data_IF_543005983188
#
_entry.id   IF_543005983188
#
_cell.length_a   1.000
_cell.length_b   1.000
_cell.length_c   1.000
_cell.angle_alpha   90.00
_cell.angle_beta   90.00
_cell.angle_gamma   90.00
#
_symmetry.space_group_name_H-M   'P 1'
#
loop_
_entity.id
_entity.type
_entity.pdbx_description
1 polymer ?
#
# COMPACT_ATOMS: atom_id res chain seq x y z
N UNK A 1 39.14 29.68 -2.46
CA UNK A 1 38.33 29.06 -3.55
C UNK A 1 37.85 28.15 -2.65
N UNK A 2 36.19 27.97 -2.59
CA UNK A 2 35.18 27.55 -1.34
C UNK A 2 35.05 26.08 -2.01
N UNK A 3 34.78 24.82 -1.61
CA UNK A 3 34.55 23.70 -2.15
C UNK A 3 32.63 24.29 -2.60
N UNK A 4 32.34 23.74 -3.69
CA UNK A 4 30.64 23.95 -3.83
C UNK A 4 30.10 23.03 -3.68
N UNK A 5 28.92 22.28 -3.45
CA UNK A 5 28.06 21.02 -3.85
C UNK A 5 26.83 21.44 -4.87
N UNK A 6 27.35 20.09 -6.24
CA UNK A 6 25.93 20.66 -7.10
C UNK A 6 24.90 19.46 -6.26
N UNK A 7 23.91 19.67 -6.21
CA UNK A 7 23.11 19.25 -6.37
C UNK A 7 22.06 17.95 -7.54
N UNK A 8 22.54 18.79 -8.84
CA UNK A 8 21.88 17.67 -9.61
C UNK A 8 23.46 16.68 -10.05
N UNK A 9 24.29 16.98 -10.10
CA UNK A 9 25.70 16.20 -10.20
C UNK A 9 25.76 15.46 -9.06
N UNK A 10 25.21 15.37 -7.73
CA UNK A 10 25.71 15.20 -6.75
C UNK A 10 27.12 15.07 -6.34
N UNK A 11 27.63 15.90 -6.58
CA UNK A 11 29.41 16.17 -6.75
C UNK A 11 29.94 17.56 -5.68
N UNK A 12 30.83 16.95 -5.18
CA UNK A 12 31.20 18.49 -4.72
C UNK A 12 32.71 19.01 -5.77
N UNK A 13 32.29 20.35 -5.94
CA UNK A 13 32.94 20.96 -7.07
C UNK A 13 34.30 21.71 -6.06
N UNK A 14 35.92 21.68 -6.57
CA UNK A 14 36.30 22.49 -5.94
C UNK A 14 37.35 23.82 -6.66
N UNK A 15 36.62 23.81 -7.92
CA UNK A 15 36.88 25.02 -8.45
C UNK A 15 35.78 25.47 -8.67
N UNK A 16 35.21 26.02 -7.43
CA UNK A 16 33.69 26.55 -7.70
C UNK A 16 32.28 26.85 -8.36
N UNK A 17 31.68 27.49 -8.84
CA UNK A 17 30.56 27.43 -9.84
C UNK A 17 31.36 27.11 -11.63
N UNK A 18 32.18 26.77 -11.44
CA UNK A 18 32.78 27.25 -12.74
C UNK A 18 32.03 25.16 -13.51
N UNK A 19 31.83 24.56 -12.76
CA UNK A 19 31.66 23.12 -13.14
C UNK A 19 29.76 23.14 -14.08
N UNK A 20 29.30 24.19 -13.61
CA UNK A 20 27.79 24.74 -14.21
C UNK A 20 27.73 24.51 -15.39
N UNK A 21 28.94 24.91 -15.98
CA UNK A 21 29.15 25.63 -17.29
C UNK A 21 29.55 24.13 -18.18
N UNK A 22 29.49 23.18 -17.24
CA UNK A 22 30.29 21.95 -18.28
C UNK A 22 28.98 21.45 -18.66
N UNK A 23 29.76 20.82 -19.91
CA UNK A 23 28.81 19.83 -20.78
C UNK A 23 28.37 18.54 -19.79
N UNK A 24 28.86 18.16 -18.57
CA UNK A 24 28.62 16.61 -18.14
C UNK A 24 27.70 17.09 -17.06
N UNK A 25 27.47 18.54 -16.85
CA UNK A 25 26.71 18.75 -16.02
C UNK A 25 25.31 19.72 -16.66
N UNK A 26 25.61 19.88 -17.99
CA UNK A 26 24.30 20.34 -18.67
C UNK A 26 23.46 19.35 -19.40
N UNK A 27 24.45 18.40 -19.54
CA UNK A 27 23.67 16.81 -20.07
C UNK A 27 22.44 16.28 -19.23
N UNK A 28 23.32 16.51 -18.27
CA UNK A 28 22.62 15.89 -17.13
C UNK A 28 21.12 16.89 -16.19
N UNK A 29 21.50 17.96 -16.29
CA UNK A 29 20.12 18.87 -16.20
C UNK A 29 19.46 18.73 -17.40
N UNK A 30 19.83 18.55 -18.73
CA UNK A 30 18.66 18.05 -19.44
C UNK A 30 18.24 16.77 -19.08
N UNK A 31 18.77 15.56 -19.22
CA UNK A 31 17.93 14.53 -18.44
C UNK A 31 17.20 14.45 -17.71
N UNK A 32 17.82 15.37 -16.58
CA UNK A 32 16.08 15.69 -14.78
C UNK A 32 15.21 16.42 -15.84
N UNK A 33 15.14 17.78 -16.66
CA UNK A 33 14.33 18.86 -16.97
C UNK A 33 13.37 17.85 -17.93
N UNK A 34 13.62 17.16 -18.83
CA UNK A 34 13.31 16.26 -19.91
C UNK A 34 11.78 15.30 -19.25
N UNK A 35 12.82 14.61 -18.17
CA UNK A 35 11.69 13.29 -16.89
C UNK A 35 10.77 14.43 -15.96
N UNK A 36 11.21 15.47 -15.67
CA UNK A 36 10.89 16.22 -14.96
C UNK A 36 9.31 17.08 -16.28
N UNK A 37 9.32 17.74 -16.95
CA UNK A 37 8.97 18.12 -18.05
C UNK A 37 7.73 17.25 -18.60
N UNK A 38 7.62 15.64 -18.44
CA UNK A 38 7.22 14.64 -19.05
C UNK A 38 5.94 14.33 -17.61
N UNK A 39 6.40 14.64 -16.56
CA UNK A 39 5.20 15.00 -15.48
C UNK A 39 4.12 16.14 -15.40
N UNK A 40 5.10 16.95 -15.41
CA UNK A 40 4.35 18.27 -15.58
C UNK A 40 3.26 18.33 -16.94
N UNK A 41 3.68 17.52 -17.91
CA UNK A 41 2.71 17.59 -19.08
C UNK A 41 1.65 16.82 -19.19
N UNK A 42 1.91 15.52 -18.10
CA UNK A 42 1.13 14.57 -17.69
C UNK A 42 -0.37 15.24 -17.10
N UNK A 43 0.53 15.98 -15.70
CA UNK A 43 -0.56 16.53 -15.26
C UNK A 43 -1.26 17.59 -15.81
N UNK A 44 -0.92 18.35 -16.56
CA UNK A 44 -1.27 19.69 -17.55
C UNK A 44 -2.51 18.72 -18.40
N UNK A 45 -2.44 17.56 -19.01
CA UNK A 45 -3.84 17.07 -19.97
C UNK A 45 -4.36 16.88 -19.35
N UNK A 46 -4.62 16.58 -17.27
CA UNK A 46 -5.85 16.46 -16.30
C UNK A 46 -6.74 18.29 -16.54
N UNK A 47 -6.33 19.11 -17.04
CA UNK A 47 -6.56 20.19 -16.64
C UNK A 47 -7.94 20.59 -16.95
N UNK A 48 -7.94 19.89 -18.33
CA UNK A 48 -9.28 19.58 -19.29
C UNK A 48 -10.68 18.67 -18.35
N UNK A 49 -10.11 17.50 -18.23
CA UNK A 49 -10.65 16.46 -17.47
C UNK A 49 -9.70 15.80 -16.69
N UNK A 50 -10.46 16.32 -15.63
CA UNK A 50 -9.67 15.69 -13.84
C UNK A 50 -10.22 14.92 -13.72
N UNK A 51 -9.39 13.58 -13.10
CA UNK A 51 -10.43 12.67 -12.31
C UNK A 51 -10.00 12.52 -10.93
N UNK A 52 -11.30 11.92 -10.49
CA UNK A 52 -11.41 12.12 -9.11
C UNK A 52 -12.37 10.65 -8.83
N UNK A 53 -11.67 10.15 -8.27
CA UNK A 53 -11.68 8.71 -7.87
C UNK A 53 -12.16 8.65 -6.20
N UNK A 54 -12.76 7.35 -5.47
CA UNK A 54 -12.68 7.08 -4.57
C UNK A 54 -11.26 7.00 -3.85
N UNK A 55 -11.06 7.36 -2.46
CA UNK A 55 -9.75 7.42 -1.41
C UNK A 55 -8.82 5.82 -1.59
N UNK A 56 -8.03 5.27 -1.77
CA UNK A 56 -7.36 4.68 -1.94
C UNK A 56 -5.60 5.12 -1.57
N UNK A 57 -4.99 4.05 -0.42
CA UNK A 57 -3.69 4.34 -0.34
C UNK A 57 -2.75 4.72 -1.45
N UNK A 58 -2.99 3.99 -2.82
CA UNK A 58 -1.87 4.31 -3.67
C UNK A 58 -2.23 5.65 -4.05
N UNK A 59 -3.15 6.58 -4.05
CA UNK A 59 -3.23 7.98 -4.18
C UNK A 59 -2.46 8.98 -3.16
N UNK A 60 -1.75 8.48 -2.16
CA UNK A 60 -0.70 9.13 -1.41
C UNK A 60 0.50 9.46 -1.93
N UNK A 61 0.72 9.61 -3.08
CA UNK A 61 1.70 9.22 -3.97
C UNK A 61 2.38 10.41 -3.62
N UNK A 62 4.28 10.92 -3.73
CA UNK A 62 4.86 11.94 -3.85
C UNK A 62 5.44 12.36 -4.94
N UNK A 63 5.42 13.09 -5.53
CA UNK A 63 6.53 13.72 -6.46
C UNK A 63 8.03 15.27 -5.99
N UNK A 64 9.26 14.82 -6.56
CA UNK A 64 10.38 15.57 -6.01
C UNK A 64 10.30 16.66 -7.31
N UNK A 65 9.80 17.64 -7.01
CA UNK A 65 9.98 19.55 -6.95
C UNK A 65 11.38 19.98 -6.98
N UNK A 66 12.15 19.28 -8.24
CA UNK A 66 13.67 20.41 -8.43
C UNK A 66 13.64 21.30 -8.62
N UNK A 67 12.56 22.43 -8.68
CA UNK A 67 12.43 23.57 -8.59
C UNK A 67 12.82 24.38 -7.04
N UNK A 68 12.32 23.99 -6.68
CA UNK A 68 11.85 23.85 -5.07
C UNK A 68 12.98 23.27 -4.15
N UNK A 69 13.46 22.02 -4.58
CA UNK A 69 14.12 21.19 -3.94
C UNK A 69 13.18 21.03 -2.51
N UNK A 70 12.18 20.61 -3.19
CA UNK A 70 11.00 19.83 -2.26
C UNK A 70 10.05 18.58 -2.62
N UNK A 71 9.39 17.97 -1.75
CA UNK A 71 8.23 16.81 -1.77
C UNK A 71 7.56 17.08 -1.78
N UNK A 72 6.64 16.90 -2.59
CA UNK A 72 5.10 17.61 -2.83
C UNK A 72 3.87 16.39 -2.82
N UNK A 73 3.16 16.80 -2.59
CA UNK A 73 1.42 15.60 -2.71
C UNK A 73 1.46 15.65 -4.43
N UNK A 74 1.14 14.85 -5.07
CA UNK A 74 1.20 14.52 -6.57
C UNK A 74 -0.15 14.41 -6.41
N UNK A 75 -1.44 13.97 -6.27
CA UNK A 75 -2.52 14.20 -5.98
C UNK A 75 -3.07 14.86 -4.57
N UNK A 76 -4.71 15.44 -4.77
CA UNK A 76 -5.36 15.97 -3.47
C UNK A 76 -6.23 14.96 -3.03
N UNK A 77 -5.99 14.46 -1.55
CA UNK A 77 -6.71 13.31 -1.20
C UNK A 77 -7.56 13.94 0.06
N UNK A 78 -8.88 13.91 0.22
CA UNK A 78 -9.53 14.05 1.11
C UNK A 78 -10.23 12.69 1.93
N UNK A 79 -10.56 12.66 2.83
CA UNK A 79 -10.76 11.39 3.53
C UNK A 79 -11.54 10.41 3.05
N UNK A 80 -12.36 10.87 1.86
CA UNK A 80 -13.12 9.60 0.93
C UNK A 80 -12.87 9.68 -0.31
N UNK A 81 -12.14 11.02 -1.09
CA UNK A 81 -12.32 11.24 -2.26
C UNK A 81 -10.93 11.84 -2.75
N UNK A 82 -10.38 11.66 -3.83
CA UNK A 82 -8.57 11.98 -4.35
C UNK A 82 -9.20 12.16 -5.81
N UNK A 83 -8.32 14.00 -6.18
CA UNK A 83 -8.44 14.46 -7.20
C UNK A 83 -7.07 14.27 -7.66
N UNK A 84 -6.70 13.30 -9.13
CA UNK A 84 -4.88 13.04 -9.28
C UNK A 84 -4.81 13.96 -10.12
N UNK A 85 -3.45 14.16 -9.71
CA UNK A 85 -2.85 15.62 -10.12
C UNK A 85 -2.80 17.05 -9.22
N UNK A 86 -3.31 17.02 -8.58
CA UNK A 86 -4.65 17.98 -7.99
C UNK A 86 -3.18 18.63 -7.21
N UNK A 87 -2.67 17.83 -6.36
CA UNK A 87 -1.49 18.27 -5.65
C UNK A 87 -0.23 19.14 -6.32
N UNK A 88 0.02 18.44 -7.77
CA UNK A 88 1.17 18.96 -8.50
C UNK A 88 1.08 20.02 -9.10
N UNK A 89 -0.47 20.44 -9.83
CA UNK A 89 -0.55 21.53 -10.43
C UNK A 89 -1.15 22.47 -9.12
N UNK A 90 -1.59 22.20 -8.37
CA UNK A 90 -1.40 23.64 -7.38
C UNK A 90 -0.45 24.21 -6.78
N UNK A 91 0.97 23.29 -6.35
CA UNK A 91 2.33 23.48 -6.38
C UNK A 91 2.66 24.31 -7.07
N UNK A 92 2.85 23.79 -9.16
CA UNK A 92 2.97 24.53 -9.84
C UNK A 92 2.81 25.68 -10.33
N UNK A 93 1.29 26.11 -9.39
CA UNK A 93 0.44 27.58 -9.46
C UNK A 93 1.30 28.35 -8.41
N UNK A 94 1.89 27.76 -8.16
CA UNK A 94 2.06 28.87 -6.56
C UNK A 94 3.20 29.94 -6.54
N UNK A 95 3.25 31.36 -6.54
CA UNK A 95 4.28 32.27 -6.59
C UNK A 95 5.62 31.94 -6.26
N UNK A 96 5.85 30.97 -5.37
CA UNK A 96 6.85 30.39 -4.61
C UNK A 96 7.74 29.85 -5.48
N UNK A 97 6.79 28.75 -6.24
CA UNK A 97 7.84 27.61 -7.37
C UNK A 97 8.12 28.51 -8.43
N UNK A 98 7.29 29.82 -9.06
CA UNK A 98 7.22 30.52 -10.13
C UNK A 98 8.97 31.25 -9.84
N UNK A 99 9.13 31.65 -8.47
CA UNK A 99 10.57 32.57 -8.37
C UNK A 99 11.33 31.26 -7.99
N UNK A 100 10.88 30.02 -7.56
CA UNK A 100 11.81 29.05 -7.22
C UNK A 100 12.44 28.21 -8.75
N UNK A 101 11.70 28.07 -9.51
CA UNK A 101 12.03 28.12 -10.86
C UNK A 101 12.84 29.47 -11.75
N UNK A 102 12.78 30.47 -11.98
CA UNK A 102 13.64 31.60 -12.26
C UNK A 102 14.62 31.61 -11.22
N UNK A 103 15.04 31.32 -10.27
CA UNK A 103 16.23 31.47 -9.47
C UNK A 103 16.71 30.01 -9.99
N UNK A 104 16.04 28.58 -9.72
CA UNK A 104 17.04 27.30 -10.20
C UNK A 104 17.60 27.39 -11.64
N UNK A 105 16.74 28.25 -12.77
CA UNK A 105 17.07 28.61 -14.08
C UNK A 105 18.60 29.41 -14.70
N UNK A 106 18.48 29.60 -13.24
CA UNK A 106 19.87 31.09 -13.01
C UNK A 106 21.23 30.32 -12.32
N UNK A 107 21.18 29.37 -11.45
CA UNK A 107 21.65 29.31 -10.75
C UNK A 107 22.38 28.10 -11.22
N UNK A 108 21.46 27.03 -12.40
CA UNK A 108 22.37 26.08 -13.22
C UNK A 108 22.20 26.30 -14.62
N UNK A 109 21.91 27.82 -15.79
CA UNK A 109 22.40 27.68 -16.52
C UNK A 109 21.41 27.32 -17.90
N UNK A 110 20.37 26.89 -17.21
CA UNK A 110 19.63 26.21 -17.75
C UNK A 110 18.63 27.19 -19.44
N UNK A 111 18.49 25.92 -20.85
CA UNK A 111 17.73 26.87 -21.79
C UNK A 111 16.42 27.96 -21.34
N UNK A 112 16.74 28.78 -21.40
CA UNK A 112 15.71 29.85 -21.03
C UNK A 112 14.36 29.32 -21.65
N UNK A 113 14.29 29.16 -22.81
CA UNK A 113 12.89 28.38 -23.88
C UNK A 113 12.33 27.38 -23.26
N UNK A 114 12.65 26.90 -21.82
CA UNK A 114 12.11 25.89 -21.35
C UNK A 114 11.15 26.21 -20.05
N UNK A 115 11.85 27.04 -19.48
CA UNK A 115 11.72 27.57 -18.25
C UNK A 115 9.82 27.49 -17.97
N UNK A 116 9.57 28.44 -19.27
CA UNK A 116 8.03 28.55 -19.38
C UNK A 116 6.79 27.71 -19.29
N UNK A 117 7.54 26.28 -19.65
CA UNK A 117 7.03 25.23 -19.51
C UNK A 117 6.60 24.13 -18.33
N UNK A 118 7.32 25.14 -17.30
CA UNK A 118 7.17 24.80 -15.43
C UNK A 118 6.26 25.46 -14.74
N UNK A 119 5.94 26.36 -15.53
CA UNK A 119 5.00 27.44 -14.54
C UNK A 119 3.72 27.03 -15.34
N UNK A 120 2.64 26.89 -14.46
CA UNK A 120 1.09 27.11 -14.96
C UNK A 120 0.54 28.50 -14.56
N UNK A 121 -0.06 28.98 -15.38
CA UNK A 121 -0.40 30.25 -15.31
C UNK A 121 -1.82 29.99 -14.13
N UNK A 122 -2.13 31.35 -13.59
CA UNK A 122 -3.34 31.28 -12.67
C UNK A 122 -4.76 30.68 -13.39
N UNK A 123 -4.77 31.52 -14.89
CA UNK A 123 -5.71 31.33 -15.47
C UNK A 123 -6.21 29.75 -15.53
N UNK A 124 -5.11 28.88 -16.11
CA UNK A 124 -5.17 27.42 -16.41
C UNK A 124 -5.60 26.95 -14.91
N UNK A 125 -5.13 26.94 -13.94
CA UNK A 125 -5.22 26.70 -12.04
C UNK A 125 -6.88 26.93 -12.20
N UNK A 126 -7.48 28.27 -12.38
CA UNK A 126 -8.74 28.82 -12.27
C UNK A 126 -9.71 27.92 -13.03
N UNK A 127 -9.59 27.57 -14.42
CA UNK A 127 -10.37 26.03 -15.32
C UNK A 127 -10.06 24.98 -14.75
N UNK A 128 -8.75 24.68 -14.32
CA UNK A 128 -8.73 23.33 -13.28
C UNK A 128 -9.38 22.73 -12.18
N UNK A 129 -9.88 23.76 -11.24
CA UNK A 129 -10.65 24.18 -10.29
C UNK A 129 -11.75 23.79 -10.43
N UNK A 130 -12.48 25.20 -11.60
CA UNK A 130 -13.75 24.47 -11.94
C UNK A 130 -14.33 23.64 -12.64
N UNK A 131 -13.45 22.66 -13.39
CA UNK A 131 -13.06 21.05 -14.10
C UNK A 131 -13.50 20.09 -13.23
N UNK A 132 -12.51 20.65 -11.88
CA UNK A 132 -12.34 19.52 -10.74
C UNK A 132 -13.81 19.68 -9.94
N UNK A 133 -14.54 21.00 -9.50
CA UNK A 133 -15.88 21.32 -9.14
C UNK A 133 -16.34 20.32 -9.72
N UNK A 134 -16.64 20.39 -11.03
CA UNK A 134 -17.56 19.64 -12.13
C UNK A 134 -17.66 18.60 -11.98
N UNK A 135 -16.50 17.81 -11.92
CA UNK A 135 -16.40 16.26 -12.29
C UNK A 135 -16.39 15.64 -10.71
N UNK A 136 -16.48 16.56 -9.14
CA UNK A 136 -16.61 16.42 -8.19
C UNK A 136 -18.45 16.10 -8.21
N UNK A 137 -19.41 17.24 -8.76
CA UNK A 137 -20.48 16.72 -8.53
C UNK A 137 -21.36 15.83 -9.40
N UNK A 138 -20.22 15.21 -11.10
CA UNK A 138 -20.63 13.90 -11.69
C UNK A 138 -20.41 12.82 -10.64
N UNK A 139 -19.21 13.03 -10.00
CA UNK A 139 -19.06 11.42 -8.89
C UNK A 139 -20.05 11.44 -7.99
N UNK A 140 -20.27 12.28 -7.29
CA UNK A 140 -21.53 12.48 -6.30
C UNK A 140 -22.73 11.97 -6.87
N UNK A 141 -22.92 12.36 -8.04
CA UNK A 141 -24.23 11.81 -8.86
C UNK A 141 -23.89 10.39 -9.02
N UNK A 142 -22.96 9.93 -9.41
CA UNK A 142 -22.93 8.95 -9.58
C UNK A 142 -23.16 7.60 -8.67
N UNK A 143 -22.32 7.91 -7.40
CA UNK A 143 -22.43 7.59 -5.83
C UNK A 143 -24.05 7.43 -5.53
N UNK A 144 -24.93 8.52 -5.77
CA UNK A 144 -25.54 8.55 -5.77
C UNK A 144 -26.66 7.51 -6.62
N UNK A 145 -26.81 7.38 -7.48
CA UNK A 145 -26.82 6.74 -8.56
C UNK A 145 -27.10 5.32 -8.13
N UNK A 146 -25.40 4.51 -7.67
CA UNK A 146 -25.37 3.50 -7.14
C UNK A 146 -26.18 3.18 -5.99
N UNK A 147 -26.17 4.25 -4.69
CA UNK A 147 -26.88 3.94 -3.44
C UNK A 147 -28.62 3.67 -4.03
N UNK A 148 -28.91 4.52 -4.79
CA UNK A 148 -30.47 4.12 -5.00
C UNK A 148 -30.92 2.76 -6.05
N UNK A 149 -29.83 2.10 -6.49
CA UNK A 149 -29.89 0.85 -7.18
C UNK A 149 -29.53 0.13 -6.41
N UNK A 150 -28.58 -0.16 -5.07
CA UNK A 150 -28.74 -0.62 -4.03
C UNK A 150 -29.95 -1.12 -2.98
N UNK A 151 -30.44 0.13 -2.52
CA UNK A 151 -31.59 0.81 -2.14
C UNK A 151 -32.88 -0.11 -3.08
N UNK A 152 -32.97 0.25 -3.96
CA UNK A 152 -34.11 -0.86 -4.87
C UNK A 152 -33.78 -2.03 -4.92
N UNK A 153 -32.76 -2.79 -4.99
CA UNK A 153 -31.98 -4.07 -4.26
C UNK A 153 -32.98 -4.85 -3.30
N UNK A 154 -32.21 -4.07 -2.54
CA UNK A 154 -32.72 -4.45 -0.99
C UNK A 154 -34.49 -4.41 -0.80
N UNK A 155 -35.11 -3.37 -1.03
CA UNK A 155 -36.35 -3.14 -1.05
C UNK A 155 -37.28 -4.47 -2.01
N UNK A 156 -36.92 -4.87 -3.50
CA UNK A 156 -37.01 -5.99 -4.10
C UNK A 156 -37.07 -6.93 -3.24
N UNK A 157 -36.08 -7.32 -2.53
CA UNK A 157 -35.54 -8.57 -1.89
C UNK A 157 -36.71 -8.69 -0.59
N UNK A 158 -36.75 -7.98 -0.14
CA UNK A 158 -37.87 -7.43 0.95
C UNK A 158 -38.95 -7.84 0.57
N UNK A 159 -39.57 -7.53 -0.52
CA UNK A 159 -40.94 -7.43 -1.03
C UNK A 159 -41.12 -9.17 -1.38
N UNK A 160 -40.33 -9.23 -2.40
CA UNK A 160 -39.97 -10.49 -2.70
C UNK A 160 -40.10 -11.83 -0.73
N UNK A 161 -39.39 -12.01 -0.10
CA UNK A 161 -39.92 -12.04 1.17
C UNK A 161 -40.65 -12.38 1.78
N UNK A 162 -41.43 -11.03 1.80
CA UNK A 162 -42.30 -10.49 2.19
C UNK A 162 -43.77 -11.78 1.28
N UNK A 163 -44.12 -11.33 0.32
CA UNK A 163 -44.54 -12.19 -0.85
C UNK A 163 -44.70 -14.00 -0.29
N UNK A 164 -43.24 -14.31 -0.50
CA UNK A 164 -43.25 -15.54 0.24
C UNK A 164 -43.65 -15.78 1.66
N UNK A 165 -43.30 -15.21 2.61
CA UNK A 165 -44.06 -15.68 3.90
C UNK A 165 -45.64 -15.53 3.89
N UNK A 166 -46.34 -14.38 3.25
CA UNK A 166 -47.91 -13.99 3.16
C UNK A 166 -48.66 -15.29 2.39
N UNK A 167 -47.80 -16.06 1.23
CA UNK A 167 -48.27 -17.42 0.18
C UNK A 167 -48.11 -18.46 1.23
N UNK A 168 -47.71 -18.77 2.33
CA UNK A 168 -47.62 -19.76 3.64
C UNK A 168 -48.69 -19.26 4.61
N UNK A 169 -48.91 -18.25 4.75
CA UNK A 169 -49.87 -17.95 5.82
C UNK A 169 -51.46 -17.91 5.25
N UNK A 170 -51.09 -18.34 3.74
CA UNK A 170 -52.79 -18.18 3.39
C UNK A 170 -53.60 -19.45 4.10
N UNK A 171 -55.05 -18.85 4.38
CA UNK A 171 -56.06 -19.84 4.97
C UNK A 171 -56.16 -21.18 3.27
N UNK A 172 -56.41 -22.28 3.99
CA UNK A 172 -57.24 -22.88 2.95
C UNK A 172 -58.63 -22.17 2.55
N UNK A 173 -59.33 -22.32 1.41
CA UNK A 173 -60.56 -21.38 1.30
C UNK A 173 -62.01 -23.00 1.64
N UNK A 174 -61.47 -23.78 1.43
CA UNK A 174 -61.90 -25.44 1.94
C UNK A 174 -61.99 -25.32 3.47
N UNK A 175 -63.06 -24.69 4.13
CA UNK A 175 -63.91 -24.97 5.10
C UNK A 175 -65.03 -24.06 5.80
N UNK A 176 -65.87 -23.37 4.76
CA UNK A 176 -67.09 -23.25 5.56
C UNK A 176 -68.12 -23.70 4.95
N UNK A 177 -69.40 -24.63 5.29
CA UNK A 177 -70.48 -24.86 4.82
C UNK A 177 -71.15 -24.48 5.75
N UNK A 178 -72.61 -24.14 5.74
CA UNK A 178 -73.11 -23.01 6.43
C UNK A 178 -74.24 -23.64 7.48
N UNK A 179 -74.14 -23.43 8.64
CA UNK A 179 -74.82 -23.20 9.74
C UNK A 179 -75.80 -22.23 10.16
N UNK A 180 -76.97 -22.46 10.94
CA UNK A 180 -77.99 -21.34 10.73
C UNK A 180 -78.28 -20.19 11.81
N UNK A 181 -78.77 -19.10 12.10
CA UNK A 181 -79.95 -18.55 12.30
C UNK A 181 -79.55 -18.70 14.17
N UNK A 182 -78.96 -17.27 14.74
CA UNK A 182 -80.02 -17.26 15.74
C UNK A 182 -79.57 -15.78 16.11
N UNK A 183 -81.27 -15.42 16.37
CA UNK A 183 -81.77 -13.98 16.27
C UNK A 183 -81.52 -13.55 17.71
N UNK A 184 -80.66 -12.56 17.96
CA UNK A 184 -81.14 -11.57 18.60
C UNK A 184 -81.01 -9.78 18.51
N UNK A 185 -82.12 -9.24 18.57
CA UNK A 185 -82.35 -7.75 18.28
C UNK A 185 -81.47 -6.98 19.09
N UNK A 186 -80.53 -5.60 18.94
CA UNK A 186 -81.16 -4.88 18.94
C UNK A 186 -80.54 -3.58 18.11
N UNK A 187 -81.72 -3.03 17.50
CA UNK A 187 -81.56 -1.68 17.09
C UNK A 187 -80.96 -0.28 17.50
N UNK A 188 -80.38 0.36 16.97
CA UNK A 188 -80.06 1.94 16.97
C UNK A 188 -79.03 2.12 16.26
N UNK A 189 -79.07 2.61 15.06
CA UNK A 189 -79.76 4.21 14.65
C UNK A 189 -78.27 5.05 14.53
N UNK A 190 -77.66 6.00 13.95
CA UNK A 190 -77.41 6.44 12.95
C UNK A 190 -76.69 6.50 12.11
N UNK A 191 -76.51 6.80 10.72
CA UNK A 191 -75.55 6.85 9.42
C UNK A 191 -74.70 8.41 9.59
N UNK A 192 -74.04 8.69 9.45
CA UNK A 192 -73.37 9.33 8.55
C UNK A 192 -71.88 9.26 7.89
N UNK A 193 -71.83 9.46 6.59
CA UNK A 193 -70.68 9.25 5.32
C UNK A 193 -70.65 11.03 5.31
N UNK A 194 -69.26 10.87 5.49
CA UNK A 194 -68.48 11.84 4.20
C UNK A 194 -67.35 11.76 4.32
N UNK A 195 -67.02 12.35 2.90
CA UNK A 195 -65.11 12.58 2.74
C UNK A 195 -64.38 13.65 2.80
N UNK A 196 -63.33 13.37 2.77
CA UNK A 196 -62.70 14.23 2.25
C UNK A 196 -60.86 14.96 3.19
N UNK A 197 -59.55 14.74 2.40
CA UNK A 197 -59.06 15.85 2.47
C UNK A 197 -57.10 15.86 2.67
N UNK A 198 -56.36 15.93 2.03
CA UNK A 198 -54.93 16.27 2.19
C UNK A 198 -54.14 17.28 3.12
N UNK A 199 -52.87 16.21 3.15
CA UNK A 199 -51.88 17.52 3.57
C UNK A 199 -51.67 18.50 4.71
N UNK A 200 -50.58 18.77 4.51
CA UNK A 200 -49.36 18.83 4.92
C UNK A 200 -48.34 19.37 6.22
N UNK A 201 -47.11 18.59 6.85
CA UNK A 201 -45.74 19.59 7.20
C UNK A 201 -46.27 20.42 9.05
N UNK A 202 -45.35 20.66 9.61
CA UNK A 202 -43.77 21.05 9.14
C UNK A 202 -42.52 20.70 9.72
N UNK A 203 -41.75 20.67 9.13
CA UNK A 203 -40.32 20.78 9.20
C UNK A 203 -39.64 21.90 10.54
N UNK A 204 -38.25 21.18 11.25
CA UNK A 204 -37.34 22.47 11.32
C UNK A 204 -36.22 21.56 12.11
N UNK A 205 -35.22 21.74 11.39
CA UNK A 205 -34.00 21.33 11.55
C UNK A 205 -32.87 21.40 13.32
N UNK A 206 -32.22 20.76 13.35
CA UNK A 206 -30.78 21.35 13.72
C UNK A 206 -30.18 20.31 14.45
N UNK A 207 -28.93 20.71 14.04
CA UNK A 207 -27.20 19.58 13.88
C UNK A 207 -26.88 19.60 15.83
N UNK A 208 -26.23 18.47 15.93
CA UNK A 208 -24.92 17.98 16.61
C UNK A 208 -24.39 18.53 18.00
N UNK A 209 -24.52 17.69 18.78
CA UNK A 209 -22.90 17.22 19.51
C UNK A 209 -23.62 16.03 20.38
N UNK A 210 -22.77 15.48 20.96
CA UNK A 210 -22.04 14.44 22.20
C UNK A 210 -23.10 13.91 22.91
N UNK A 211 -22.37 12.20 22.15
CA UNK A 211 -22.19 11.30 23.15
C UNK A 211 -22.98 10.79 24.34
N UNK A 212 -22.71 9.28 24.27
CA UNK A 212 -22.78 8.47 25.87
C UNK A 212 -23.78 7.76 25.53
N UNK A 213 -24.54 6.91 25.40
CA UNK A 213 -24.21 5.46 26.03
C UNK A 213 -25.26 5.67 26.67
N UNK A 214 -26.81 4.69 26.84
CA UNK A 214 -27.27 4.48 27.77
C UNK A 214 -28.61 3.53 27.37
N UNK A 215 -28.40 2.21 27.99
CA UNK A 215 -29.53 1.11 27.83
C UNK A 215 -30.71 1.38 27.41
N UNK A 216 -31.45 0.44 26.94
CA UNK A 216 -32.96 0.52 27.08
C UNK A 216 -32.69 -1.87 28.06
N UNK A 217 -33.16 -0.87 29.04
CA UNK A 217 -33.77 -1.66 30.36
C UNK A 217 -35.27 -1.62 30.04
N UNK A 218 -35.75 -2.66 30.21
CA UNK A 218 -37.49 -3.02 30.38
C UNK A 218 -37.86 -3.58 29.44
N UNK A 219 -37.47 -4.82 28.47
CA UNK A 219 -38.30 -5.59 28.01
C UNK A 219 -38.24 -7.33 28.87
N UNK A 220 -38.00 -7.62 29.72
CA UNK A 220 -37.93 -8.29 30.74
C UNK A 220 -39.55 -9.12 30.12
N UNK A 221 -39.80 -9.91 28.68
CA UNK A 221 -40.54 -11.18 29.25
C UNK A 221 -40.30 -12.45 30.20
N UNK A 222 -41.10 -12.87 30.87
CA UNK A 222 -41.08 -14.10 31.81
C UNK A 222 -40.57 -15.24 31.24
N UNK A 223 -39.50 -15.87 31.01
CA UNK A 223 -39.78 -17.71 30.50
C UNK A 223 -39.85 -18.12 31.90
N UNK A 224 -40.95 -18.85 31.43
CA UNK A 224 -41.20 -19.73 32.52
C UNK A 224 -39.72 -20.78 33.28
N UNK A 225 -39.90 -21.07 34.62
CA UNK A 225 -39.43 -22.11 35.08
C UNK A 225 -38.66 -23.14 34.55
N UNK A 226 -37.19 -22.97 34.28
CA UNK A 226 -36.55 -23.95 33.58
C UNK A 226 -36.39 -25.00 34.44
N UNK A 227 -36.72 -26.11 35.03
CA UNK A 227 -36.09 -27.19 35.68
C UNK A 227 -34.47 -27.60 35.59
N UNK A 228 -33.48 -27.73 36.39
CA UNK A 228 -32.28 -27.19 36.63
C UNK A 228 -31.52 -28.55 35.96
N UNK A 229 -32.26 -29.37 35.69
CA UNK A 229 -31.91 -30.70 34.66
C UNK A 229 -31.93 -30.70 33.32
N UNK A 230 -31.95 -30.05 32.60
CA UNK A 230 -31.54 -30.03 31.07
C UNK A 230 -30.59 -29.27 30.64
N UNK A 231 -29.02 -29.40 30.87
CA UNK A 231 -27.61 -28.71 30.31
C UNK A 231 -27.59 -29.49 29.20
N UNK A 232 -27.97 -29.12 27.79
CA UNK A 232 -28.15 -29.51 26.50
C UNK A 232 -29.25 -28.62 25.76
N UNK A 233 -28.44 -28.66 24.32
CA UNK A 233 -28.77 -27.78 23.44
C UNK A 233 -30.50 -27.98 22.98
N UNK A 234 -31.00 -26.74 22.53
CA UNK A 234 -32.91 -26.87 22.72
C UNK A 234 -33.12 -27.58 21.23
N UNK A 235 -32.27 -27.86 20.54
CA UNK A 235 -32.85 -28.58 19.00
C UNK A 235 -32.72 -30.25 19.32
N UNK A 236 -31.84 -31.44 20.04
CA UNK A 236 -31.28 -32.17 19.71
C UNK A 236 -30.53 -33.05 21.36
N UNK A 237 -31.00 -32.05 22.06
CA UNK A 237 -30.34 -32.47 23.96
C UNK A 237 -29.10 -33.06 24.21
N UNK A 238 -28.03 -33.14 23.38
CA UNK A 238 -27.22 -33.58 23.34
C UNK A 238 -26.01 -32.39 23.87
N UNK A 239 -25.17 -32.70 24.48
CA UNK A 239 -24.18 -32.22 25.28
C UNK A 239 -23.26 -31.41 24.28
N UNK A 240 -23.12 -30.34 23.67
CA UNK A 240 -21.83 -30.10 22.67
C UNK A 240 -21.02 -30.75 23.19
N UNK A 241 -20.11 -30.93 21.84
CA UNK A 241 -18.17 -31.31 22.45
C UNK A 241 -17.34 -30.85 22.82
N UNK A 242 -17.12 -29.39 23.39
CA UNK A 242 -16.33 -29.21 24.26
C UNK A 242 -17.24 -28.53 25.61
N UNK A 243 -18.23 -29.43 25.67
CA UNK A 243 -18.84 -29.67 26.96
C UNK A 243 -18.98 -30.93 27.90
N UNK A 244 -18.28 -31.94 27.02
CA UNK A 244 -17.45 -33.29 27.44
C UNK A 244 -16.38 -33.12 28.74
N UNK A 245 -16.55 -33.23 29.57
CA UNK A 245 -15.61 -33.50 31.18
C UNK A 245 -14.97 -34.93 30.47
N UNK A 246 -13.74 -34.51 29.92
CA UNK A 246 -13.66 -35.58 29.55
C UNK A 246 -12.67 -37.25 30.02
N UNK A 247 -13.56 -38.12 29.69
CA UNK A 247 -13.18 -39.48 30.42
C UNK A 247 -12.35 -40.14 30.43
N UNK A 248 -11.09 -40.39 31.77
CA UNK A 248 -10.10 -40.76 31.41
C UNK A 248 -9.89 -42.06 30.40
N UNK A 249 -8.51 -42.04 29.94
CA UNK A 249 -8.07 -42.94 29.44
C UNK A 249 -8.42 -44.19 29.35
N UNK A 250 -9.04 -44.75 28.23
CA UNK A 250 -8.88 -45.93 27.88
C UNK A 250 -8.93 -46.66 26.68
N UNK A 251 -8.14 -46.80 25.67
CA UNK A 251 -7.65 -47.20 23.93
C UNK A 251 -8.06 -46.59 22.95
N UNK A 252 -7.08 -45.74 22.52
CA UNK A 252 -6.43 -45.84 21.36
C UNK A 252 -7.03 -45.55 20.43
N UNK A 253 -7.35 -44.16 19.70
CA UNK A 253 -7.00 -43.77 18.02
C UNK A 253 -6.53 -42.38 18.37
N UNK A 254 -5.19 -42.09 17.89
CA UNK A 254 -4.69 -40.70 17.35
C UNK A 254 -5.77 -39.95 17.55
N UNK A 255 -5.10 -38.67 18.58
CA UNK A 255 -5.48 -37.42 18.41
C UNK A 255 -4.89 -36.85 17.27
N UNK A 256 -5.77 -36.70 16.36
CA UNK A 256 -5.11 -36.04 15.47
C UNK A 256 -5.26 -34.65 15.16
N UNK A 257 -4.05 -34.02 15.63
CA UNK A 257 -3.37 -32.68 15.75
C UNK A 257 -3.97 -31.96 14.88
N UNK A 258 -5.06 -31.22 14.50
CA UNK A 258 -5.73 -30.73 13.44
C UNK A 258 -4.71 -29.04 13.12
N UNK A 259 -3.55 -29.72 12.59
CA UNK A 259 -2.59 -28.31 11.99
C UNK A 259 -0.97 -29.11 12.16
N UNK A 260 -0.30 -28.63 11.64
CA UNK A 260 0.84 -28.89 11.73
C UNK A 260 1.84 -28.81 13.28
N UNK A 261 2.51 -29.51 13.56
CA UNK A 261 3.12 -29.23 14.94
C UNK A 261 3.75 -27.79 15.05
N UNK A 262 4.04 -27.30 16.31
CA UNK A 262 4.42 -26.11 16.59
C UNK A 262 6.12 -25.94 16.33
N UNK A 263 6.39 -27.28 16.44
CA UNK A 263 8.17 -27.54 15.67
C UNK A 263 8.20 -27.29 14.07
N UNK A 264 6.95 -28.22 13.40
CA UNK A 264 6.90 -27.59 12.27
C UNK A 264 6.81 -26.14 11.50
N UNK A 265 5.91 -25.63 12.35
CA UNK A 265 5.63 -24.52 11.94
C UNK A 265 6.70 -23.15 12.08
N UNK A 266 7.36 -23.60 13.18
CA UNK A 266 8.66 -22.35 13.62
C UNK A 266 9.82 -23.25 12.17
N UNK A 267 9.82 -24.66 12.12
CA UNK A 267 10.62 -24.92 11.04
C UNK A 267 10.24 -24.19 9.84
N UNK A 268 9.02 -24.27 9.24
CA UNK A 268 9.01 -24.00 8.31
C UNK A 268 9.00 -22.33 7.73
N UNK A 269 8.64 -21.59 9.26
CA UNK A 269 9.52 -20.00 9.44
C UNK A 269 10.65 -19.51 8.97
N UNK A 270 11.26 -20.75 9.58
CA UNK A 270 13.02 -20.29 9.60
C UNK A 270 13.19 -20.66 7.87
N UNK A 271 12.58 -21.32 6.84
CA UNK A 271 13.31 -21.89 5.53
C UNK A 271 12.25 -20.87 4.91
N UNK A 272 11.86 -20.21 5.36
CA UNK A 272 10.71 -18.99 4.47
C UNK A 272 11.70 -17.43 4.40
N UNK A 273 12.17 -17.51 5.98
CA UNK A 273 12.90 -16.17 6.13
C UNK A 273 14.90 -17.01 5.56
N UNK A 274 15.24 -17.77 5.35
CA UNK A 274 15.98 -18.58 4.28
C UNK A 274 15.81 -17.98 2.61
N UNK A 275 14.83 -18.86 2.60
CA UNK A 275 14.33 -18.35 0.87
C UNK A 275 14.64 -16.72 0.25
N UNK A 276 13.99 -16.12 1.20
CA UNK A 276 13.99 -14.50 1.37
C UNK A 276 15.21 -14.09 0.84
N UNK A 277 16.59 -14.87 0.91
CA UNK A 277 17.69 -13.98 1.05
C UNK A 277 18.28 -14.21 -0.20
N UNK A 278 18.92 -13.59 -0.37
CA UNK A 278 19.23 -13.56 -2.10
C UNK A 278 20.52 -14.74 -2.24
N UNK A 279 20.20 -15.18 -3.29
CA UNK A 279 21.71 -16.32 -3.12
C UNK A 279 22.85 -15.92 -3.24
N UNK A 280 23.14 -15.46 -3.72
CA UNK A 280 24.48 -14.68 -4.40
C UNK A 280 25.02 -13.45 -3.07
N UNK A 281 24.38 -13.42 -1.58
CA UNK A 281 25.41 -13.00 -0.84
C UNK A 281 26.78 -13.84 -0.71
N UNK A 282 27.39 -12.98 0.12
CA UNK A 282 28.55 -13.07 0.22
C UNK A 282 28.96 -14.22 1.66
N UNK A 283 29.16 -15.48 1.75
CA UNK A 283 28.99 -16.26 2.64
C UNK A 283 27.39 -17.42 2.50
N UNK A 284 27.07 -17.34 1.64
CA UNK A 284 26.03 -18.28 0.93
C UNK A 284 26.74 -19.86 0.84
N UNK A 285 27.36 -19.82 -0.09
CA UNK A 285 27.80 -20.97 -0.24
C UNK A 285 29.29 -21.49 0.99
N UNK A 286 29.41 -20.49 2.03
CA UNK A 286 30.41 -20.44 2.58
C UNK A 286 30.19 -22.04 3.39
N UNK A 287 30.98 -23.22 3.22
CA UNK A 287 30.98 -24.68 4.14
C UNK A 287 31.73 -24.25 5.24
N UNK A 288 31.16 -24.49 6.23
CA UNK A 288 31.27 -24.11 7.71
C UNK A 288 31.98 -25.34 8.16
N UNK A 289 31.92 -26.90 7.60
CA UNK A 289 33.22 -27.89 7.88
C UNK A 289 34.20 -27.94 7.12
N UNK A 290 34.77 -27.06 6.11
CA UNK A 290 36.30 -26.95 5.62
C UNK A 290 36.61 -26.54 7.22
N UNK A 291 37.88 -27.12 7.39
CA UNK A 291 39.31 -26.51 8.50
C UNK A 291 40.24 -26.00 7.89
N UNK A 292 40.20 -24.29 8.28
CA UNK A 292 40.66 -23.43 8.13
C UNK A 292 42.34 -23.38 8.18
N UNK A 293 43.00 -23.62 7.37
CA UNK A 293 44.63 -23.94 7.60
C UNK A 293 45.14 -22.64 8.16
N UNK A 294 46.18 -21.81 9.01
CA UNK A 294 46.62 -21.03 9.41
C UNK A 294 47.14 -19.54 8.13
N UNK A 295 47.22 -19.98 7.28
CA UNK A 295 47.19 -19.19 6.17
C UNK A 295 45.81 -19.05 5.65
N UNK A 296 44.89 -18.99 5.92
CA UNK A 296 43.84 -18.55 5.56
C UNK A 296 43.25 -17.18 5.76
N UNK A 297 43.67 -16.23 6.45
CA UNK A 297 43.50 -15.06 6.48
C UNK A 297 45.69 -14.38 5.25
N UNK A 298 45.19 -13.79 4.28
CA UNK A 298 46.26 -12.69 3.42
C UNK A 298 46.99 -12.39 4.38
N UNK A 299 48.28 -12.06 4.63
CA UNK A 299 48.93 -11.41 5.00
C UNK A 299 48.66 -10.21 5.29
N UNK A 300 48.14 -9.07 5.69
CA UNK A 300 48.07 -8.10 5.63
C UNK A 300 49.10 -7.01 6.23
N UNK A 301 50.29 -7.21 5.77
CA UNK A 301 51.67 -6.76 6.09
C UNK A 301 52.28 -6.04 7.47
N UNK A 302 51.48 -7.14 8.74
CA UNK A 302 51.28 -7.13 10.25
C UNK A 302 50.87 -5.72 10.60
N UNK A 303 50.28 -5.05 9.71
CA UNK A 303 49.38 -3.84 10.31
C UNK A 303 48.75 -4.12 11.72
N UNK A 304 48.34 -5.13 11.92
CA UNK A 304 48.00 -5.34 13.23
C UNK A 304 48.50 -5.41 14.40
N UNK A 305 50.29 -5.58 14.15
CA UNK A 305 50.63 -5.89 15.72
C UNK A 305 51.51 -4.75 16.54
N UNK A 306 51.06 -5.12 17.77
CA UNK A 306 51.19 -4.02 18.59
C UNK A 306 53.05 -3.87 19.20
N UNK A 307 53.66 -2.71 18.15
CA UNK A 307 54.81 -2.61 18.30
C UNK A 307 55.55 -1.04 17.52
N UNK A 308 56.09 -0.59 17.35
CA UNK A 308 57.12 0.10 17.17
C UNK A 308 57.03 0.38 15.24
N UNK A 309 56.53 1.34 14.61
CA UNK A 309 56.13 1.27 13.31
C UNK A 309 57.66 0.26 12.36
N UNK A 310 58.54 0.95 13.29
CA UNK A 310 60.21 0.47 12.48
C UNK A 310 60.37 -0.73 12.36
N UNK A 311 59.91 -1.72 13.53
CA UNK A 311 60.44 -2.89 13.56
C UNK A 311 59.42 -3.93 12.80
N UNK A 312 58.58 -3.47 12.32
CA UNK A 312 57.76 -4.34 11.79
C UNK A 312 58.03 -4.07 10.19
N UNK A 313 58.51 -2.87 9.68
CA UNK A 313 59.29 -2.49 8.46
C UNK A 313 60.30 -3.63 8.07
N UNK A 314 60.98 -3.23 9.08
CA UNK A 314 62.54 -4.04 9.32
C UNK A 314 62.24 -5.37 8.86
N UNK A 315 61.18 -6.36 9.47
CA UNK A 315 60.91 -8.02 9.47
C UNK A 315 60.29 -8.02 8.06
N UNK A 316 60.02 -7.25 8.00
CA UNK A 316 58.90 -7.19 6.48
C UNK A 316 60.04 -7.68 5.26
N UNK A 317 61.04 -6.69 5.75
CA UNK A 317 62.44 -6.70 4.40
C UNK A 317 62.76 -8.07 4.18
N UNK A 318 63.32 -8.65 5.49
CA UNK A 318 63.38 -9.65 5.87
C UNK A 318 62.99 -10.71 5.44
N UNK A 319 61.95 -10.75 5.26
CA UNK A 319 60.70 -11.37 5.07
C UNK A 319 60.87 -11.77 3.36
N UNK A 320 60.82 -10.79 2.61
CA UNK A 320 60.64 -9.99 1.60
C UNK A 320 61.99 -10.71 0.85
N UNK A 321 63.15 -10.29 1.42
CA UNK A 321 64.60 -11.24 1.53
C UNK A 321 64.11 -12.48 0.99
N UNK A 322 63.48 -12.84 2.21
CA UNK A 322 63.56 -14.85 2.13
C UNK A 322 62.87 -15.81 1.38
N UNK A 323 61.60 -14.94 1.17
CA UNK A 323 60.47 -15.40 -0.58
C UNK A 323 61.22 -15.05 -1.57
N UNK A 324 61.75 -13.94 -2.22
CA UNK A 324 62.95 -13.95 -3.33
C UNK A 324 63.97 -15.23 -2.98
N UNK A 325 64.14 -15.37 -2.08
CA UNK A 325 65.38 -16.56 -2.27
C UNK A 325 64.65 -18.16 -2.84
N UNK A 326 63.33 -18.06 -2.46
CA UNK A 326 62.77 -19.43 -2.56
C UNK A 326 62.39 -19.44 -4.06
N UNK A 327 61.49 -18.27 -4.41
CA UNK A 327 61.10 -18.22 -5.30
C UNK A 327 62.39 -18.59 -6.85
N UNK A 328 63.25 -18.26 -6.60
CA UNK A 328 64.79 -18.39 -7.75
C UNK A 328 65.02 -19.53 -7.48
N UNK A 329 64.30 -20.98 -6.83
CA UNK A 329 65.04 -22.14 -6.89
C UNK A 329 64.04 -23.10 -7.71
N UNK A 330 62.46 -22.44 -7.34
CA UNK A 330 61.63 -23.30 -8.23
C UNK A 330 61.49 -23.47 -10.09
N UNK A 331 62.45 -21.91 -10.45
CA UNK A 331 61.88 -21.49 -11.26
C UNK A 331 63.10 -22.29 -12.51
N UNK A 332 64.01 -23.07 -12.20
CA UNK A 332 65.16 -23.94 -13.34
C UNK A 332 64.34 -24.63 -13.67
N UNK A 333 63.79 -25.15 -13.07
CA UNK A 333 63.05 -26.46 -13.59
C UNK A 333 62.24 -26.42 -14.91
N UNK A 334 62.43 -26.77 -16.10
CA UNK A 334 62.18 -27.02 -17.57
C UNK A 334 61.68 -25.78 -18.82
N UNK A 335 62.12 -26.50 -19.55
CA UNK A 335 62.24 -25.39 -20.94
C UNK A 335 62.38 -26.51 -22.05
N UNK A 336 60.66 -26.95 -22.68
CA UNK A 336 60.77 -27.64 -23.51
C UNK A 336 59.91 -27.08 -24.63
N UNK A 337 60.66 -26.21 -26.10
CA UNK A 337 60.00 -25.55 -27.42
C UNK A 337 59.16 -26.21 -27.50
N UNK A 338 58.24 -25.51 -28.16
CA UNK A 338 57.04 -25.69 -29.26
C UNK A 338 56.70 -25.13 -30.46
N UNK A 339 57.14 -25.25 -31.41
CA UNK A 339 57.08 -25.05 -33.06
C UNK A 339 56.28 -24.11 -33.54
N UNK A 340 56.51 -23.14 -34.42
CA UNK A 340 55.92 -22.09 -35.01
C UNK A 340 55.57 -22.98 -36.24
N UNK A 341 53.82 -22.82 -36.60
CA UNK A 341 53.74 -23.34 -38.18
C UNK A 341 52.74 -22.03 -38.60
N UNK A 342 53.13 -21.47 -40.17
CA UNK A 342 52.25 -21.03 -40.75
C UNK A 342 50.89 -21.94 -41.44
N UNK A 343 49.75 -21.18 -41.77
CA UNK A 343 49.12 -21.61 -43.22
C UNK A 343 48.56 -20.67 -43.51
N UNK A 344 48.16 -20.00 -45.15
CA UNK A 344 47.43 -18.80 -45.58
C UNK A 344 45.89 -19.35 -45.67
N UNK A 345 45.36 -19.22 -46.31
CA UNK A 345 44.62 -19.37 -47.23
C UNK A 345 43.05 -19.21 -46.93
N UNK A 346 42.38 -18.04 -47.39
CA UNK A 346 41.03 -17.72 -48.72
C UNK A 346 39.75 -19.61 -48.20
N UNK A 347 38.73 -18.41 -47.68
CA UNK A 347 37.56 -18.10 -48.74
C UNK A 347 36.78 -17.36 -47.90
#
# INVERSE_FOLDING_TARGET
MGAFYCPICRKTDFSGKGHIYGKSHQSKLKVILVKFMEKVKEARRTIKNPQVEKYSPDHDEKFWCYCCALEVQKHVTDSNISVLYGGLLEHMSTPEHRTNTHKFWWDNKADPKLRDKFIIKEEETERFKTEVSKALEQFEEKEDVFIKQQAAVIRSQEQHRLEVLQSLSEPDPELVQPAEVDQHNNKHIASRSYEMDARPGPSHEDFASHSQWNEPGLGLTFIGYQDSSSSGNVHTGAVPPWLLDEPDEATGTGQQEMGPSLQEFLKHKEQEKLKKLPPNRVGANFDHSSHTDANWLPSFGRVWNSGRRWQSRRQFREEEAKTKGKRKWEDDGKATKKQKDLSNGAL
#
